data_IF_772615493132
#
_entry.id   IF_772615493132
#
_cell.length_a   1.000
_cell.length_b   1.000
_cell.length_c   1.000
_cell.angle_alpha   90.00
_cell.angle_beta   90.00
_cell.angle_gamma   90.00
#
_symmetry.space_group_name_H-M   'P 1'
#
loop_
_entity.id
_entity.type
_entity.pdbx_description
1 polymer ?
#
# COMPACT_ATOMS: atom_id res chain seq x y z
N UNK A 1 13.18 -10.27 -12.47
CA UNK A 1 12.32 -9.89 -11.90
C UNK A 1 11.93 -8.35 -11.94
N UNK A 2 11.11 -7.61 -12.61
CA UNK A 2 11.04 -5.81 -13.31
C UNK A 2 11.71 -5.37 -12.48
N UNK A 3 12.87 -4.87 -12.29
CA UNK A 3 13.19 -3.78 -11.34
C UNK A 3 12.40 -1.90 -11.72
N UNK A 4 11.99 -1.77 -10.72
CA UNK A 4 10.63 -0.47 -11.12
C UNK A 4 11.87 0.48 -10.89
N UNK A 5 12.32 2.11 -11.03
CA UNK A 5 12.79 3.07 -10.55
C UNK A 5 11.79 4.26 -11.03
N UNK A 6 11.66 4.91 -9.49
CA UNK A 6 10.50 6.30 -9.94
C UNK A 6 11.68 7.47 -10.09
N UNK A 7 11.57 8.22 -11.18
CA UNK A 7 12.78 8.83 -11.65
C UNK A 7 12.05 10.01 -11.35
N UNK A 8 12.22 10.90 -10.06
CA UNK A 8 11.39 12.04 -9.69
C UNK A 8 12.64 13.25 -9.09
N UNK A 9 13.88 12.90 -9.62
CA UNK A 9 14.98 13.89 -9.56
C UNK A 9 16.22 13.58 -10.48
N UNK A 10 16.88 14.51 -10.70
CA UNK A 10 18.24 14.37 -11.12
C UNK A 10 19.14 13.40 -11.25
N UNK A 11 19.18 13.17 -9.90
CA UNK A 11 19.69 11.79 -9.30
C UNK A 11 19.35 10.41 -9.76
N UNK A 12 18.00 10.71 -9.72
CA UNK A 12 17.30 9.59 -10.20
C UNK A 12 17.35 8.94 -11.62
N UNK A 13 16.99 10.01 -11.99
CA UNK A 13 17.84 9.96 -13.57
C UNK A 13 18.80 9.38 -13.80
N UNK A 14 19.81 10.08 -13.37
CA UNK A 14 21.21 9.56 -14.04
C UNK A 14 21.39 8.05 -13.72
N UNK A 15 20.45 7.99 -12.21
CA UNK A 15 21.00 6.17 -11.72
C UNK A 15 20.19 5.69 -12.49
N UNK A 16 19.00 5.66 -12.77
CA UNK A 16 17.92 4.90 -14.46
C UNK A 16 18.99 4.70 -15.39
N UNK A 17 19.59 5.70 -16.14
CA UNK A 17 20.75 5.46 -17.41
C UNK A 17 21.50 4.50 -16.88
N UNK A 18 21.99 4.26 -15.77
CA UNK A 18 23.44 3.91 -15.53
C UNK A 18 22.92 2.33 -15.74
N UNK A 19 21.92 2.16 -14.88
CA UNK A 19 21.45 0.91 -14.67
C UNK A 19 21.06 0.56 -16.42
N UNK A 20 20.28 1.02 -16.96
CA UNK A 20 19.73 0.74 -18.30
C UNK A 20 21.09 0.53 -19.42
N UNK A 21 22.15 1.74 -18.96
CA UNK A 21 23.27 1.17 -19.74
C UNK A 21 24.24 -0.11 -19.25
N UNK A 22 24.08 -0.52 -18.06
CA UNK A 22 24.58 -1.99 -17.47
C UNK A 22 24.09 -2.90 -18.33
N UNK A 23 22.45 -2.96 -18.01
CA UNK A 23 22.31 -3.97 -18.46
C UNK A 23 22.03 -4.49 -19.68
N UNK A 24 22.23 -3.41 -20.79
CA UNK A 24 22.38 -3.63 -22.69
C UNK A 24 23.30 -4.35 -22.13
N UNK A 25 24.21 -3.62 -21.92
CA UNK A 25 25.60 -3.75 -21.90
C UNK A 25 26.00 -5.70 -21.98
N UNK A 26 25.83 -6.00 -20.53
CA UNK A 26 25.41 -7.54 -20.53
C UNK A 26 24.99 -8.25 -21.55
N UNK A 27 23.28 -8.05 -21.72
CA UNK A 27 22.18 -8.62 -22.40
C UNK A 27 22.38 -8.49 -23.43
N UNK A 28 23.17 -7.16 -24.03
CA UNK A 28 22.54 -6.84 -25.42
C UNK A 28 21.02 -6.55 -25.92
N UNK A 29 20.24 -6.33 -24.49
CA UNK A 29 18.61 -6.04 -25.37
C UNK A 29 18.44 -6.18 -24.39
N UNK A 30 17.56 -5.10 -23.98
CA UNK A 30 16.43 -4.25 -22.81
C UNK A 30 15.08 -3.64 -23.13
N UNK A 31 14.38 -4.68 -22.46
CA UNK A 31 13.01 -3.82 -22.63
C UNK A 31 12.68 -2.79 -21.47
N UNK A 32 12.86 -1.53 -22.24
CA UNK A 32 12.12 -0.34 -21.17
C UNK A 32 10.80 -0.19 -21.50
N UNK A 33 9.52 0.14 -20.18
CA UNK A 33 8.92 0.45 -20.07
C UNK A 33 8.59 1.55 -19.55
N UNK A 34 8.60 2.86 -20.01
CA UNK A 34 8.03 4.30 -19.34
C UNK A 34 6.50 4.94 -19.53
N UNK A 35 6.19 5.06 -18.42
CA UNK A 35 4.82 6.06 -18.44
C UNK A 35 4.87 7.10 -17.56
N UNK A 36 4.39 8.22 -18.38
CA UNK A 36 4.65 9.82 -18.16
C UNK A 36 3.35 10.21 -17.06
N UNK A 37 4.31 10.80 -16.08
CA UNK A 37 3.40 11.12 -14.75
C UNK A 37 4.23 10.58 -13.62
N UNK A 38 3.69 11.19 -12.23
CA UNK A 38 4.08 10.48 -11.27
C UNK A 38 3.04 9.54 -10.91
N UNK A 39 3.95 8.39 -10.58
CA UNK A 39 2.77 7.06 -10.19
C UNK A 39 2.22 7.12 -8.95
N UNK A 40 0.69 7.51 -9.18
CA UNK A 40 0.05 7.72 -8.05
C UNK A 40 -0.20 7.03 -6.90
N UNK A 41 0.17 5.43 -7.39
CA UNK A 41 0.32 4.24 -6.60
C UNK A 41 1.41 4.80 -5.40
N UNK A 42 2.67 5.28 -5.87
CA UNK A 42 3.65 5.70 -4.68
C UNK A 42 3.11 7.11 -4.10
N UNK A 43 2.61 8.09 -4.33
CA UNK A 43 1.82 8.98 -3.89
C UNK A 43 0.41 8.24 -2.79
N UNK A 44 -0.27 7.62 -3.37
CA UNK A 44 -1.15 6.72 -2.14
C UNK A 44 -0.45 5.77 -1.45
N UNK A 45 0.51 5.08 -1.59
CA UNK A 45 1.54 4.48 -0.88
C UNK A 45 2.25 5.61 0.15
N UNK A 46 2.23 6.44 0.28
CA UNK A 46 3.47 7.39 1.05
C UNK A 46 2.70 7.90 1.92
N UNK A 47 0.97 8.95 1.15
CA UNK A 47 -0.20 9.20 1.87
C UNK A 47 -0.76 7.96 3.41
N UNK A 48 -0.55 6.86 2.85
CA UNK A 48 -1.18 5.70 3.67
C UNK A 48 -0.37 5.36 5.19
N UNK A 49 1.45 5.50 4.58
CA UNK A 49 1.94 5.52 5.80
C UNK A 49 2.13 6.68 6.61
N UNK A 50 1.90 7.81 5.76
CA UNK A 50 1.81 8.54 6.77
C UNK A 50 0.78 8.98 7.94
N UNK A 51 -0.19 8.04 7.35
CA UNK A 51 -2.01 8.22 8.09
C UNK A 51 -1.76 7.24 9.15
N UNK A 52 -1.09 5.99 9.07
CA UNK A 52 -0.70 4.99 9.94
C UNK A 52 0.44 5.76 10.83
N UNK A 53 1.12 6.20 10.72
CA UNK A 53 2.45 6.66 11.83
C UNK A 53 1.69 8.12 12.12
N UNK A 54 0.31 8.57 11.80
CA UNK A 54 -0.26 9.64 12.78
C UNK A 54 -1.08 8.71 13.75
N UNK A 55 -1.81 8.16 12.96
CA UNK A 55 -2.48 7.00 13.80
C UNK A 55 -1.66 6.36 15.11
N UNK A 56 -0.37 5.78 14.80
CA UNK A 56 0.65 5.60 15.89
C UNK A 56 0.44 6.28 16.90
N UNK A 57 0.71 7.60 16.42
CA UNK A 57 1.23 8.97 17.61
C UNK A 57 0.18 9.37 18.25
N UNK A 58 -1.10 9.01 17.69
CA UNK A 58 -2.51 9.63 18.72
C UNK A 58 -3.40 8.77 18.75
N UNK A 59 -2.69 7.23 18.65
CA UNK A 59 -3.75 6.04 19.66
C UNK A 59 -2.96 4.91 20.30
N UNK A 60 -3.48 4.26 21.38
CA UNK A 60 -2.49 3.59 21.97
C UNK A 60 -2.94 2.31 20.69
N UNK A 61 -3.04 2.50 19.61
CA UNK A 61 -2.50 0.94 18.80
C UNK A 61 -1.38 0.26 18.78
N UNK A 62 -0.41 0.75 19.20
CA UNK A 62 0.68 0.14 19.20
C UNK A 62 1.57 1.10 18.10
N UNK A 63 3.12 0.24 17.42
CA UNK A 63 3.18 0.79 16.05
C UNK A 63 2.78 1.08 14.88
N UNK A 64 3.67 1.38 14.10
CA UNK A 64 3.00 1.76 12.69
C UNK A 64 2.69 0.96 11.67
N UNK A 65 3.03 -0.62 12.04
CA UNK A 65 2.78 -2.00 11.39
C UNK A 65 2.14 -2.55 11.77
N UNK A 66 1.76 -2.18 13.46
CA UNK A 66 0.42 -2.61 14.15
C UNK A 66 -0.59 -2.14 13.48
N UNK A 67 -1.14 -0.73 13.62
CA UNK A 67 -2.41 0.60 12.52
C UNK A 67 -2.43 -0.26 11.26
N UNK A 68 -1.25 -0.67 10.57
CA UNK A 68 -0.88 -0.95 9.39
C UNK A 68 -1.65 -2.11 8.87
N UNK A 69 -1.43 -3.40 9.99
CA UNK A 69 -2.37 -4.31 9.88
C UNK A 69 -3.85 -4.22 9.78
N UNK A 70 -4.07 -3.65 11.33
CA UNK A 70 -5.44 -2.94 11.53
C UNK A 70 -6.35 -2.54 10.20
N UNK A 71 -5.77 -1.55 9.90
CA UNK A 71 -6.18 -1.10 8.96
C UNK A 71 -6.77 -1.76 7.36
N UNK A 72 -5.47 -2.57 7.45
CA UNK A 72 -6.02 -3.42 5.92
C UNK A 72 -6.69 -4.26 6.50
N UNK A 73 -6.75 -5.27 7.45
CA UNK A 73 -7.69 -6.11 7.91
C UNK A 73 -9.32 -5.43 8.28
N UNK A 74 -9.54 -4.64 8.49
CA UNK A 74 -10.85 -3.63 9.26
C UNK A 74 -11.28 -2.93 7.90
N UNK A 75 -10.33 -2.10 6.92
CA UNK A 75 -10.95 -1.59 6.00
C UNK A 75 -10.75 -2.31 4.62
N UNK A 76 -9.28 -2.50 4.86
CA UNK A 76 -9.05 -3.05 3.17
C UNK A 76 -9.83 -4.29 2.85
N UNK A 77 -9.72 -5.76 3.90
CA UNK A 77 -10.52 -6.93 3.29
C UNK A 77 -11.89 -6.31 3.27
N UNK A 78 -12.46 -5.96 3.81
CA UNK A 78 -13.98 -5.54 3.98
C UNK A 78 -14.67 -4.75 2.24
N UNK A 79 -13.55 -4.21 1.76
CA UNK A 79 -13.32 -3.34 0.49
C UNK A 79 -13.30 -4.56 -0.50
N UNK A 80 -12.03 -4.97 -0.36
CA UNK A 80 -12.14 -6.52 -1.67
C UNK A 80 -12.96 -7.18 -1.35
N UNK A 81 -13.33 -7.55 -0.74
CA UNK A 81 -14.68 -8.77 -0.50
C UNK A 81 -16.05 -8.09 -1.01
N UNK A 82 -16.60 -6.61 -0.88
CA UNK A 82 -17.78 -5.94 -1.78
C UNK A 82 -17.30 -5.80 -3.10
N UNK A 83 -16.37 -6.18 -3.62
CA UNK A 83 -16.09 -5.37 -4.84
C UNK A 83 -15.62 -6.69 -6.09
N UNK A 84 -14.88 -8.02 -5.27
CA UNK A 84 -14.58 -8.73 -6.36
C UNK A 84 -15.06 -10.31 -5.70
N UNK A 85 -16.14 -10.72 -6.20
CA UNK A 85 -16.66 -12.08 -6.01
C UNK A 85 -15.15 -13.47 -5.81
N UNK A 86 -14.64 -13.35 -6.35
CA UNK A 86 -13.30 -14.07 -6.68
C UNK A 86 -12.61 -13.80 -5.26
N UNK A 87 -12.09 -12.59 -4.80
CA UNK A 87 -11.16 -12.31 -3.86
C UNK A 87 -12.22 -13.17 -2.55
N UNK A 88 -13.49 -12.51 -2.46
CA UNK A 88 -13.99 -13.10 -1.44
C UNK A 88 -13.89 -14.58 -0.91
N UNK A 89 -14.89 -15.45 -2.42
CA UNK A 89 -14.67 -16.83 -2.28
C UNK A 89 -12.67 -17.21 -1.56
N UNK A 90 -12.12 -16.78 -2.02
CA UNK A 90 -10.75 -17.21 -1.53
C UNK A 90 -10.31 -17.11 -0.13
N UNK A 91 -11.03 -15.67 0.17
CA UNK A 91 -10.85 -14.86 1.43
C UNK A 91 -11.65 -15.99 2.91
N UNK A 92 -13.05 -16.35 1.94
CA UNK A 92 -13.64 -16.82 3.13
C UNK A 92 -13.35 -18.38 2.87
N UNK A 93 -12.76 -19.22 2.05
CA UNK A 93 -12.65 -20.27 2.15
C UNK A 93 -10.93 -20.25 3.25
N UNK A 94 -10.21 -19.65 3.03
CA UNK A 94 -9.04 -19.66 3.46
C UNK A 94 -9.03 -18.87 5.07
N UNK A 95 -9.51 -17.94 5.13
CA UNK A 95 -9.09 -16.67 6.64
C UNK A 95 -10.40 -17.07 7.35
N UNK A 96 -11.53 -17.19 6.76
CA UNK A 96 -12.39 -16.72 7.68
C UNK A 96 -12.53 -17.74 9.05
N UNK A 97 -12.21 -18.22 9.00
CA UNK A 97 -12.21 -19.59 9.86
C UNK A 97 -11.28 -19.59 11.00
N UNK A 98 -10.33 -18.59 10.78
CA UNK A 98 -9.11 -18.11 11.62
C UNK A 98 -9.33 -17.30 12.26
N UNK A 99 -8.88 -17.76 14.30
CA UNK A 99 -8.90 -16.71 15.10
C UNK A 99 -8.33 -15.27 14.86
N UNK A 100 -8.65 -14.06 15.27
CA UNK A 100 -8.30 -12.60 15.15
C UNK A 100 -7.23 -12.44 14.99
N UNK A 101 -6.66 -12.82 15.67
CA UNK A 101 -4.65 -12.79 16.01
C UNK A 101 -4.35 -13.19 14.66
N UNK A 102 -4.61 -14.45 14.21
CA UNK A 102 -3.97 -14.96 12.88
C UNK A 102 -4.34 -13.79 11.81
N UNK A 103 -5.42 -13.68 11.79
CA UNK A 103 -5.74 -12.68 10.59
C UNK A 103 -5.26 -11.40 10.56
N UNK A 104 -4.81 -10.80 11.87
CA UNK A 104 -4.36 -9.72 12.14
C UNK A 104 -2.79 -9.89 11.25
N UNK A 105 -2.22 -11.16 12.59
CA UNK A 105 -0.92 -11.24 12.06
C UNK A 105 -0.26 -11.24 10.23
N UNK A 106 -1.10 -11.93 9.99
CA UNK A 106 -1.00 -12.39 8.58
C UNK A 106 -0.98 -10.91 7.54
N UNK A 107 -1.65 -9.61 8.16
CA UNK A 107 -1.80 -8.95 7.21
C UNK A 107 -0.20 -7.58 7.36
N UNK A 108 0.75 -8.18 7.95
CA UNK A 108 1.94 -8.20 8.07
C UNK A 108 2.72 -8.75 7.65
N UNK A 109 4.22 -8.44 7.68
CA UNK A 109 5.22 -9.25 6.70
C UNK A 109 5.58 -10.66 7.60
N UNK A 110 5.46 -11.47 6.56
CA UNK A 110 5.46 -12.76 7.04
C UNK A 110 6.09 -13.77 6.28
N UNK A 111 6.71 -14.79 6.27
CA UNK A 111 7.48 -15.58 5.46
C UNK A 111 6.55 -16.08 4.67
N UNK A 112 5.43 -16.43 4.48
CA UNK A 112 4.07 -16.54 3.48
C UNK A 112 3.82 -15.70 2.35
N UNK A 113 3.52 -14.57 2.78
CA UNK A 113 3.16 -13.58 2.16
C UNK A 113 4.16 -12.51 1.41
N UNK A 114 5.39 -12.91 1.99
CA UNK A 114 6.63 -11.54 2.11
C UNK A 114 6.31 -10.55 2.79
N UNK A 115 7.32 -9.37 2.77
CA UNK A 115 7.13 -8.23 3.54
C UNK A 115 5.85 -7.06 3.47
N UNK A 116 5.28 -7.62 2.48
CA UNK A 116 4.13 -6.93 2.78
C UNK A 116 2.87 -7.41 3.07
N UNK A 117 2.81 -8.27 3.72
CA UNK A 117 1.79 -9.71 3.98
C UNK A 117 0.47 -10.33 3.19
N UNK A 118 -0.57 -10.10 3.63
CA UNK A 118 -1.30 -10.78 2.89
C UNK A 118 -1.82 -9.95 1.75
N UNK A 119 -1.97 -10.02 0.61
CA UNK A 119 -1.90 -9.04 -0.55
C UNK A 119 -4.04 -8.51 -0.26
N UNK A 120 -4.02 -7.48 -0.32
CA UNK A 120 -5.25 -6.54 -0.29
C UNK A 120 -4.89 -5.11 -0.64
N UNK A 121 -4.40 -4.09 -0.07
CA UNK A 121 -3.98 -3.21 -0.67
C UNK A 121 -3.43 -2.67 -1.70
N UNK A 122 -2.64 -3.87 -2.26
CA UNK A 122 -1.59 -4.31 -3.76
C UNK A 122 -2.90 -4.67 -4.74
N UNK A 123 -3.82 -4.77 -4.14
CA UNK A 123 -5.06 -5.29 -5.33
C UNK A 123 -5.99 -3.84 -5.88
N UNK A 124 -5.39 -2.51 -5.25
CA UNK A 124 -6.55 -1.83 -5.17
C UNK A 124 -6.49 -1.22 -6.83
N UNK A 125 -7.72 -1.21 -7.55
CA UNK A 125 -7.72 -0.04 -8.45
C UNK A 125 -7.99 1.72 -7.21
N UNK A 126 -7.54 2.76 -8.05
CA UNK A 126 -8.40 3.82 -8.00
C UNK A 126 -9.16 4.45 -6.68
N UNK A 127 -10.24 3.61 -6.97
CA UNK A 127 -11.91 3.84 -6.88
C UNK A 127 -11.29 3.14 -5.37
N UNK A 128 -11.15 2.01 -5.21
CA UNK A 128 -10.52 1.03 -4.12
C UNK A 128 -9.60 1.40 -2.97
N UNK A 129 -8.60 2.39 -3.64
CA UNK A 129 -7.98 2.97 -2.40
C UNK A 129 -8.36 4.50 -2.33
N UNK A 130 -9.31 5.16 -3.11
CA UNK A 130 -9.99 6.21 -2.18
C UNK A 130 -10.85 5.73 -1.25
N UNK A 131 -11.54 4.61 -1.61
CA UNK A 131 -12.91 4.27 -0.11
C UNK A 131 -11.65 3.97 0.78
N UNK A 132 -10.72 3.49 0.52
CA UNK A 132 -9.62 2.82 1.81
C UNK A 132 -8.89 4.00 2.40
N UNK A 133 -8.59 4.99 1.73
CA UNK A 133 -8.52 6.52 2.09
C UNK A 133 -9.60 7.16 3.28
N UNK A 134 -10.59 7.18 2.82
CA UNK A 134 -11.77 7.85 3.27
C UNK A 134 -12.43 6.74 4.44
N UNK A 135 -12.18 5.57 4.32
CA UNK A 135 -12.94 4.95 5.67
C UNK A 135 -11.70 4.88 6.77
N UNK A 136 -10.25 5.27 6.80
CA UNK A 136 -9.43 5.37 7.47
C UNK A 136 -9.81 6.85 8.29
N UNK A 137 -9.86 7.78 7.67
CA UNK A 137 -9.91 8.63 7.80
C UNK A 137 -11.28 9.00 8.67
N UNK A 138 -12.59 9.01 7.90
CA UNK A 138 -13.28 8.95 9.17
C UNK A 138 -13.35 8.18 10.14
N UNK A 139 -12.66 6.81 10.17
CA UNK A 139 -13.06 6.24 11.38
C UNK A 139 -12.11 6.56 12.77
N UNK A 140 -10.87 7.17 11.99
CA UNK A 140 -9.33 7.76 13.05
C UNK A 140 -9.54 9.39 13.63
N UNK A 141 -10.73 10.14 12.74
CA UNK A 141 -11.00 11.62 12.87
C UNK A 141 -12.27 10.81 14.29
N UNK A 142 -13.07 10.53 13.55
CA UNK A 142 -13.98 10.27 15.14
C UNK A 142 -13.26 9.33 16.46
N UNK A 143 -11.97 9.53 16.35
CA UNK A 143 -11.01 8.98 17.41
C UNK A 143 -10.07 9.90 18.15
N UNK A 144 -10.45 11.10 17.14
CA UNK A 144 -9.69 12.68 17.95
C UNK A 144 -8.31 13.18 16.68
N UNK A 145 -7.89 11.47 15.62
CA UNK A 145 -6.87 11.86 14.76
C UNK A 145 -6.70 12.90 14.06
N UNK A 146 -5.98 14.13 13.71
CA UNK A 146 -6.12 15.10 12.39
C UNK A 146 -5.45 14.55 11.56
N UNK A 147 -6.18 14.35 9.86
CA UNK A 147 -5.41 14.59 8.57
C UNK A 147 -5.58 15.61 7.96
N UNK A 148 -6.15 16.57 8.15
CA UNK A 148 -6.42 17.80 7.39
C UNK A 148 -5.11 18.23 6.55
N UNK A 149 -3.84 18.37 7.02
CA UNK A 149 -2.76 18.73 6.60
C UNK A 149 -2.37 17.18 5.45
N UNK A 150 -2.78 16.08 5.31
CA UNK A 150 -2.38 15.06 4.77
C UNK A 150 -3.30 15.16 3.40
N UNK A 151 -4.65 15.35 3.92
CA UNK A 151 -5.39 15.09 2.91
C UNK A 151 -5.79 17.00 2.10
N UNK A 152 -5.37 17.43 2.10
CA UNK A 152 -5.81 18.83 2.03
C UNK A 152 -4.94 18.96 0.04
N UNK A 153 -5.01 19.68 -0.15
CA UNK A 153 -5.30 20.14 -2.06
C UNK A 153 -3.35 20.72 -1.91
N UNK A 154 -2.77 21.24 -1.01
CA UNK A 154 -1.08 21.46 -1.28
C UNK A 154 -0.34 20.22 -1.65
N UNK A 155 -1.03 18.86 -1.24
CA UNK A 155 0.13 17.94 -1.43
C UNK A 155 -0.20 17.12 -2.85
N UNK A 156 -1.11 17.31 -3.47
CA UNK A 156 -1.13 16.85 -5.30
C UNK A 156 -0.64 17.08 -6.32
#
# INVERSE_FOLDING_TARGET
MTEKISVNSQAKLSEAVTMLTRMFRDKKFVVVSMRPGKDRTLDQNALWFAMYDRIAKSTEMGDVEDVRRYCKLHHGVPIMRSVSAEFREGYNLALLHLPYEIKLRWMGACAMFGPDGFPVTRLFNREQGCMYTDRIAVEFTAKGVFFGDLLGEEAA
#
